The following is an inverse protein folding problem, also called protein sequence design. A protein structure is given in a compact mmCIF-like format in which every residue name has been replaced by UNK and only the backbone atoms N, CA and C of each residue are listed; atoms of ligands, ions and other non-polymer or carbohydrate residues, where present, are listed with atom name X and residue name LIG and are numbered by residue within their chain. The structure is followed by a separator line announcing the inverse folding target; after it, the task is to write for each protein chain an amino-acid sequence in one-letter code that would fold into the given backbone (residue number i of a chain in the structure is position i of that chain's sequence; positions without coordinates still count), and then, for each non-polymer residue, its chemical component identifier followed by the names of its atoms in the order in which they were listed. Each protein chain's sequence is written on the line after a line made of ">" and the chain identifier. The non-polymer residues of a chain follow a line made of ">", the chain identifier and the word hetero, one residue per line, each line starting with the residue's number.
data_IF_134515222598
#
_entry.id   IF_134515222598
#
_cell.length_a   1.000
_cell.length_b   1.000
_cell.length_c   1.000
_cell.angle_alpha   90.00
_cell.angle_beta   90.00
_cell.angle_gamma   90.00
#
_symmetry.space_group_name_H-M   'P 1'
#
loop_
_entity.id
_entity.type
_entity.pdbx_description
1 polymer ?
#
# COMPACT_ATOMS: atom_id res chain seq x y z
N UNK A 1 33.00 33.10 -56.80
CA UNK A 1 32.69 32.15 -55.94
C UNK A 1 31.97 32.94 -54.93
N UNK A 2 30.90 32.03 -54.58
CA UNK A 2 29.56 32.29 -53.64
C UNK A 2 29.52 31.12 -52.86
N UNK A 3 29.97 32.28 -51.82
CA UNK A 3 29.96 30.84 -50.33
C UNK A 3 27.99 30.50 -50.17
N UNK A 4 28.03 29.53 -50.22
CA UNK A 4 27.00 29.09 -50.18
C UNK A 4 27.01 28.64 -48.47
N UNK A 5 25.92 29.16 -47.58
CA UNK A 5 25.80 29.55 -46.41
C UNK A 5 25.05 28.03 -46.38
N UNK A 6 26.16 27.01 -45.38
CA UNK A 6 25.23 26.14 -44.48
C UNK A 6 23.77 26.27 -43.66
N UNK A 7 22.83 26.14 -44.20
CA UNK A 7 21.84 26.04 -43.25
C UNK A 7 21.55 25.26 -42.46
N UNK A 8 21.89 25.18 -40.84
CA UNK A 8 21.88 24.94 -40.11
C UNK A 8 20.48 24.33 -39.57
N UNK A 9 20.52 23.57 -39.91
CA UNK A 9 19.14 22.57 -39.46
C UNK A 9 19.10 22.67 -38.16
N UNK A 10 18.09 23.75 -37.22
CA UNK A 10 17.96 23.79 -36.13
C UNK A 10 16.60 22.69 -35.79
N UNK A 11 17.10 21.51 -35.26
CA UNK A 11 16.60 20.26 -35.11
C UNK A 11 15.93 20.88 -33.27
N UNK A 12 14.51 21.11 -33.64
CA UNK A 12 13.64 21.19 -32.02
C UNK A 12 13.42 19.73 -31.97
N UNK A 13 13.44 18.96 -30.73
CA UNK A 13 12.96 18.04 -30.16
C UNK A 13 11.34 17.73 -30.06
N UNK A 14 10.73 17.29 -30.59
CA UNK A 14 8.95 17.03 -31.00
C UNK A 14 8.84 17.48 -29.10
N UNK A 15 7.46 18.71 -29.27
CA UNK A 15 7.48 18.68 -27.98
C UNK A 15 6.33 17.67 -27.76
N UNK A 16 6.30 16.97 -26.38
CA UNK A 16 5.02 16.25 -25.87
C UNK A 16 4.19 16.30 -25.89
N UNK A 17 2.73 15.74 -26.58
CA UNK A 17 1.87 16.06 -26.11
C UNK A 17 0.75 16.76 -25.00
N UNK A 18 -0.01 17.09 -25.39
CA UNK A 18 -0.47 18.25 -24.09
C UNK A 18 -2.03 17.91 -24.10
N UNK A 19 -2.52 17.19 -24.91
CA UNK A 19 -4.26 16.89 -25.47
C UNK A 19 -4.53 15.57 -24.43
N UNK A 20 -4.08 15.31 -23.69
CA UNK A 20 -4.02 13.76 -23.00
C UNK A 20 -5.85 13.24 -22.69
N UNK A 21 -5.81 12.04 -22.79
CA UNK A 21 -7.28 11.40 -22.81
C UNK A 21 -6.71 10.92 -21.05
N UNK A 22 -7.46 11.05 -20.08
CA UNK A 22 -7.60 10.39 -19.17
C UNK A 22 -8.78 9.21 -18.61
N UNK A 23 -9.70 9.26 -19.66
CA UNK A 23 -11.01 8.11 -20.01
C UNK A 23 -10.80 8.09 -21.02
N UNK A 24 -11.15 6.51 -21.43
CA UNK A 24 -11.50 5.68 -22.41
C UNK A 24 -12.82 5.39 -23.04
N UNK A 25 -13.76 5.67 -21.88
CA UNK A 25 -14.91 5.42 -22.06
C UNK A 25 -15.09 3.95 -21.57
N UNK A 26 -14.51 3.03 -21.46
CA UNK A 26 -14.75 1.78 -21.21
C UNK A 26 -14.77 1.21 -19.30
N UNK A 27 -15.52 0.60 -18.71
CA UNK A 27 -15.88 0.28 -17.79
C UNK A 27 -15.05 -1.01 -16.88
N UNK A 28 -14.74 -0.76 -15.64
CA UNK A 28 -14.06 -1.93 -15.29
C UNK A 28 -14.50 -2.94 -15.48
N UNK A 29 -13.59 -4.57 -15.39
CA UNK A 29 -14.54 -6.04 -15.97
C UNK A 29 -15.54 -6.61 -15.29
N UNK A 30 -15.40 -6.00 -13.78
CA UNK A 30 -16.52 -6.65 -12.90
C UNK A 30 -15.90 -5.65 -11.41
N UNK A 31 -17.29 -6.04 -10.74
CA UNK A 31 -17.31 -5.04 -9.12
C UNK A 31 -16.25 -5.89 -8.08
N UNK A 32 -16.15 -7.23 -8.57
CA UNK A 32 -14.72 -7.82 -8.22
C UNK A 32 -13.62 -7.64 -8.30
N UNK A 33 -13.34 -6.86 -9.39
CA UNK A 33 -11.84 -6.08 -9.96
C UNK A 33 -11.66 -5.22 -8.82
N UNK A 34 -13.37 -4.10 -8.85
CA UNK A 34 -12.92 -2.93 -8.56
C UNK A 34 -12.30 -2.94 -6.42
N UNK A 35 -13.48 -3.72 -6.59
CA UNK A 35 -13.08 -4.21 -4.93
C UNK A 35 -11.38 -4.45 -4.67
N UNK A 36 -10.94 -5.61 -5.19
CA UNK A 36 -9.67 -5.93 -5.27
C UNK A 36 -8.67 -5.21 -5.59
N UNK A 37 -8.79 -3.73 -6.55
CA UNK A 37 -8.03 -3.12 -6.75
C UNK A 37 -8.10 -1.81 -5.93
N UNK A 38 -8.98 -1.63 -5.52
CA UNK A 38 -9.19 -0.59 -4.06
C UNK A 38 -8.73 -1.31 -3.18
N UNK A 39 -8.81 -2.18 -2.54
CA UNK A 39 -8.09 -3.26 -1.66
C UNK A 39 -6.56 -3.33 -1.51
N UNK A 40 -5.90 -3.15 -2.47
CA UNK A 40 -4.21 -3.04 -2.37
C UNK A 40 -3.87 -1.50 -2.50
N UNK A 41 -4.81 -0.53 -3.01
CA UNK A 41 -4.49 0.81 -3.31
C UNK A 41 -4.70 1.56 -1.66
N UNK A 42 -5.91 0.82 -0.71
CA UNK A 42 -6.11 1.59 0.60
C UNK A 42 -5.10 0.68 1.16
N UNK A 43 -4.94 -0.33 1.70
CA UNK A 43 -4.31 -1.06 2.13
C UNK A 43 -2.97 -0.31 2.57
N UNK A 44 -1.88 -0.12 1.15
CA UNK A 44 -0.71 0.70 0.90
C UNK A 44 -0.61 1.98 1.48
N UNK A 45 -2.08 2.46 1.15
CA UNK A 45 -2.09 3.67 1.70
C UNK A 45 -2.35 4.00 3.57
N UNK A 46 -2.61 3.05 3.83
CA UNK A 46 -2.64 2.42 5.58
C UNK A 46 -1.65 2.32 6.15
N UNK A 47 -0.62 1.73 5.24
CA UNK A 47 0.43 1.37 5.77
C UNK A 47 1.89 2.49 5.77
N UNK A 48 1.41 3.12 4.60
CA UNK A 48 2.57 3.92 4.67
C UNK A 48 1.78 6.00 4.87
N UNK A 49 0.82 5.69 5.84
CA UNK A 49 0.33 6.73 6.11
C UNK A 49 0.83 8.07 6.95
N UNK A 50 2.18 7.77 6.86
CA UNK A 50 3.12 8.50 7.79
C UNK A 50 4.06 9.19 6.70
N UNK A 51 4.45 8.08 5.53
CA UNK A 51 5.11 9.21 4.00
C UNK A 51 4.31 9.77 3.06
N UNK A 52 4.79 10.84 2.67
CA UNK A 52 4.25 11.71 1.47
C UNK A 52 5.30 11.21 0.42
N UNK A 53 6.39 10.55 -0.25
CA UNK A 53 7.32 10.24 -0.77
C UNK A 53 6.90 8.91 -2.00
N UNK A 54 5.69 8.66 -1.62
CA UNK A 54 5.31 7.46 -3.02
C UNK A 54 4.16 8.09 -3.86
N UNK A 55 3.24 7.39 -4.81
CA UNK A 55 1.90 7.44 -5.30
C UNK A 55 1.48 6.41 -5.08
N UNK A 56 0.05 5.25 -5.37
CA UNK A 56 -0.14 4.56 -5.43
C UNK A 56 -1.96 4.93 -6.31
N UNK A 57 -2.04 4.16 -6.85
CA UNK A 57 -3.47 4.19 -8.01
C UNK A 57 -3.59 3.01 -8.69
N UNK A 58 -4.69 3.15 -9.21
CA UNK A 58 -5.78 1.86 -9.95
C UNK A 58 -5.52 2.20 -11.31
N UNK A 59 -6.42 1.72 -12.52
CA UNK A 59 -7.19 1.97 -13.29
C UNK A 59 -6.84 3.22 -13.82
N UNK A 60 -5.24 3.48 -13.93
CA UNK A 60 -5.19 5.15 -14.71
C UNK A 60 -4.10 5.00 -15.58
N UNK A 61 -4.16 5.31 -16.78
CA UNK A 61 -3.01 5.49 -17.61
C UNK A 61 -1.93 6.00 -17.43
N UNK A 62 -1.27 4.97 -17.54
CA UNK A 62 0.19 5.17 -17.60
C UNK A 62 1.10 6.14 -19.00
N UNK A 63 0.72 7.25 -19.40
CA UNK A 63 1.83 7.61 -20.48
C UNK A 63 3.18 7.39 -20.40
N UNK A 64 3.70 6.88 -21.47
CA UNK A 64 5.83 6.77 -21.64
C UNK A 64 6.20 7.14 -22.75
N UNK A 65 5.50 7.23 -23.88
CA UNK A 65 5.81 7.82 -25.35
C UNK A 65 4.54 8.86 -26.18
N UNK A 66 5.49 9.72 -26.92
CA UNK A 66 4.47 10.34 -27.52
C UNK A 66 4.10 9.69 -29.16
N UNK A 67 4.65 8.11 -29.18
CA UNK A 67 4.02 7.25 -30.65
C UNK A 67 3.17 6.53 -29.72
N UNK A 68 3.40 6.39 -28.28
CA UNK A 68 1.73 5.35 -28.07
C UNK A 68 0.50 6.63 -27.46
N UNK A 69 0.77 7.82 -27.39
CA UNK A 69 -0.65 8.92 -26.60
C UNK A 69 -0.95 8.96 -28.44
N UNK A 70 -0.14 8.90 -29.86
CA UNK A 70 -0.57 9.09 -30.86
C UNK A 70 -1.63 7.69 -31.59
N UNK A 71 -0.87 6.66 -31.01
CA UNK A 71 -1.55 5.06 -31.38
C UNK A 71 -2.80 4.53 -30.35
N UNK A 72 -2.62 5.91 -29.43
CA UNK A 72 -4.22 5.37 -28.42
C UNK A 72 -3.66 4.05 -27.61
N UNK A 73 -2.86 3.99 -27.42
CA UNK A 73 -2.22 2.22 -26.81
C UNK A 73 -2.36 2.58 -25.46
N UNK A 74 -3.47 2.91 -25.10
CA UNK A 74 -3.16 2.89 -23.62
C UNK A 74 -2.95 1.79 -22.67
N UNK A 75 -2.30 2.22 -21.04
CA UNK A 75 -1.79 1.38 -20.32
C UNK A 75 -2.17 1.56 -19.15
N UNK A 76 -3.08 1.11 -18.42
CA UNK A 76 -3.72 1.69 -16.78
C UNK A 76 -3.24 0.41 -15.67
N UNK A 77 -2.42 0.02 -15.48
CA UNK A 77 -1.97 -0.70 -14.93
C UNK A 77 -3.36 -0.57 -13.73
N UNK A 78 -3.84 -2.22 -13.01
CA UNK A 78 -5.15 -2.28 -11.98
C UNK A 78 -4.54 -1.58 -10.90
N UNK A 79 -3.36 -2.15 -10.55
CA UNK A 79 -2.47 -1.61 -9.15
C UNK A 79 -1.34 -0.83 -9.97
N UNK A 80 -0.67 -0.02 -9.63
CA UNK A 80 0.44 0.48 -9.12
C UNK A 80 1.07 1.20 -8.19
N UNK A 81 2.16 1.53 -7.85
CA UNK A 81 3.02 2.16 -7.25
C UNK A 81 4.48 3.11 -7.69
N UNK A 82 4.89 4.43 -7.39
CA UNK A 82 5.78 5.03 -7.26
C UNK A 82 6.36 5.28 -6.44
N UNK A 83 7.80 5.36 -5.83
CA UNK A 83 8.20 5.32 -4.88
C UNK A 83 9.49 6.56 -5.00
N UNK A 84 9.47 7.37 -3.95
CA UNK A 84 10.64 8.58 -3.92
C UNK A 84 10.57 9.32 -4.90
N UNK A 85 9.07 9.98 -4.38
CA UNK A 85 8.49 10.97 -5.48
C UNK A 85 7.42 11.89 -4.46
N UNK A 86 7.16 13.28 -4.80
CA UNK A 86 6.11 14.01 -4.29
C UNK A 86 4.39 13.41 -4.69
N UNK A 87 4.40 12.69 -3.28
CA UNK A 87 2.83 12.39 -3.33
C UNK A 87 1.63 13.04 -2.67
N UNK A 88 2.09 14.30 -2.27
CA UNK A 88 1.11 15.51 -1.59
C UNK A 88 -0.22 15.67 -2.89
N UNK A 89 0.57 15.79 -4.12
CA UNK A 89 -0.85 16.20 -5.28
C UNK A 89 -1.28 15.48 -6.17
N UNK A 90 -2.67 15.86 -6.75
CA UNK A 90 -3.39 14.76 -7.22
C UNK A 90 -3.29 14.25 -8.50
N UNK A 91 -3.06 13.22 -9.23
CA UNK A 91 -3.06 12.95 -10.56
C UNK A 91 -4.06 12.58 -11.36
N UNK A 92 -4.39 12.77 -12.36
CA UNK A 92 -5.31 11.95 -13.26
C UNK A 92 -4.72 10.93 -14.21
N UNK A 93 -3.80 10.90 -14.26
CA UNK A 93 -3.01 9.94 -14.85
C UNK A 93 -1.32 9.81 -14.53
N UNK A 94 -0.29 9.09 -14.79
CA UNK A 94 0.89 9.14 -14.55
C UNK A 94 1.78 9.17 -16.16
N UNK A 95 1.70 10.42 -15.92
CA UNK A 95 2.68 11.10 -17.30
C UNK A 95 4.19 10.80 -17.17
N UNK A 96 4.88 10.13 -17.59
CA UNK A 96 6.34 10.10 -17.34
C UNK A 96 7.32 10.88 -17.31
N UNK A 97 6.74 11.60 -18.65
CA UNK A 97 7.84 13.03 -19.24
C UNK A 97 7.59 14.10 -17.73
N UNK A 98 6.20 14.39 -17.29
CA UNK A 98 5.79 15.30 -16.21
C UNK A 98 6.42 14.98 -14.77
N UNK A 99 6.78 13.53 -14.87
CA UNK A 99 7.31 12.81 -13.26
C UNK A 99 8.44 12.40 -13.06
N UNK A 100 9.73 13.61 -14.29
CA UNK A 100 11.10 13.26 -14.07
C UNK A 100 10.98 11.86 -14.78
N UNK A 101 10.72 11.49 -15.47
CA UNK A 101 10.82 10.15 -16.39
C UNK A 101 10.71 8.67 -15.46
N UNK A 102 10.07 9.24 -14.49
CA UNK A 102 9.88 7.93 -13.19
C UNK A 102 8.76 6.71 -14.18
N UNK A 103 9.23 5.62 -13.99
CA UNK A 103 8.16 4.24 -14.41
C UNK A 103 7.10 3.96 -12.83
N UNK A 104 6.36 3.12 -12.94
CA UNK A 104 6.08 2.33 -12.00
C UNK A 104 6.88 1.90 -11.54
N UNK A 105 7.62 1.60 -9.99
CA UNK A 105 8.11 0.52 -9.39
C UNK A 105 7.32 -0.99 -8.97
N UNK A 106 6.12 -0.60 -8.93
CA UNK A 106 5.57 -2.10 -8.50
C UNK A 106 4.38 -2.07 -9.34
N UNK A 107 3.87 -2.94 -9.47
CA UNK A 107 2.53 -3.38 -10.62
C UNK A 107 1.97 -4.76 -10.24
N UNK A 108 0.48 -4.42 -9.80
CA UNK A 108 -0.03 -5.96 -9.80
C UNK A 108 -1.28 -5.97 -11.27
N UNK A 109 -1.13 -6.50 -11.99
CA UNK A 109 -2.80 -6.81 -13.08
C UNK A 109 -3.63 -7.59 -12.35
N UNK A 110 -4.69 -7.48 -12.27
CA UNK A 110 -5.65 -8.17 -11.93
C UNK A 110 -6.78 -8.68 -13.10
N UNK A 111 -6.25 -10.06 -13.50
CA UNK A 111 -6.36 -10.91 -14.47
C UNK A 111 -7.75 -11.17 -14.92
N UNK A 112 -8.24 -11.16 -15.59
CA UNK A 112 -9.83 -12.15 -16.27
C UNK A 112 -9.21 -13.29 -17.06
N UNK A 113 -10.71 -14.20 -17.82
CA UNK A 113 -10.14 -14.91 -18.78
C UNK A 113 -9.78 -14.79 -20.10
N UNK A 114 -9.88 -13.03 -20.01
CA UNK A 114 -9.94 -12.11 -21.29
C UNK A 114 -8.20 -11.94 -20.89
N UNK A 115 -7.87 -11.36 -20.30
CA UNK A 115 -6.64 -10.71 -20.43
C UNK A 115 -5.51 -11.14 -20.10
N UNK A 116 -5.83 -12.66 -19.22
CA UNK A 116 -4.85 -13.24 -18.44
C UNK A 116 -3.40 -13.57 -19.34
N UNK A 117 -3.82 -14.00 -21.04
CA UNK A 117 -2.71 -14.08 -21.92
C UNK A 117 -1.96 -12.46 -22.16
N UNK A 118 -2.54 -11.54 -22.22
CA UNK A 118 -2.01 -9.89 -21.94
C UNK A 118 -0.95 -9.97 -21.17
N UNK A 119 -1.65 -10.21 -19.74
CA UNK A 119 -1.15 -9.85 -18.69
C UNK A 119 0.42 -10.94 -18.43
N UNK A 120 0.18 -11.91 -18.74
CA UNK A 120 1.39 -13.02 -18.54
C UNK A 120 2.02 -12.47 -19.75
N UNK A 121 2.22 -11.93 -20.64
CA UNK A 121 2.92 -11.73 -22.30
C UNK A 121 2.74 -10.52 -22.44
N UNK A 122 2.59 -9.54 -23.41
CA UNK A 122 3.08 -8.55 -23.85
C UNK A 122 2.84 -7.23 -23.25
N UNK A 123 2.45 -7.71 -22.02
CA UNK A 123 2.69 -6.33 -20.82
C UNK A 123 3.63 -6.32 -19.82
N UNK A 124 3.34 -7.84 -19.43
CA UNK A 124 4.75 -8.23 -19.05
C UNK A 124 6.40 -7.72 -19.76
N UNK A 125 6.31 -8.39 -20.89
CA UNK A 125 7.44 -7.75 -21.94
C UNK A 125 7.50 -6.18 -22.00
N UNK A 126 6.43 -5.44 -22.02
CA UNK A 126 6.58 -4.08 -21.49
C UNK A 126 6.49 -3.09 -20.07
N UNK A 127 6.46 -4.09 -19.14
CA UNK A 127 7.09 -3.44 -17.59
C UNK A 127 8.06 -4.32 -17.31
N UNK A 128 9.01 -5.44 -18.11
CA UNK A 128 10.58 -5.68 -18.00
C UNK A 128 11.47 -4.85 -18.73
N UNK A 129 10.73 -4.44 -20.04
CA UNK A 129 12.01 -3.94 -21.27
C UNK A 129 11.93 -2.60 -21.22
N UNK A 130 10.57 -2.10 -21.58
CA UNK A 130 10.76 -0.36 -20.90
C UNK A 130 10.45 0.07 -20.00
N UNK A 131 9.20 -0.57 -18.90
CA UNK A 131 9.01 0.26 -17.57
C UNK A 131 10.07 -0.05 -16.77
N UNK A 132 10.63 -0.85 -16.95
CA UNK A 132 11.85 -1.51 -15.92
C UNK A 132 10.98 -1.88 -14.66
N UNK A 133 9.94 -2.47 -14.31
CA UNK A 133 9.15 -2.39 -12.86
C UNK A 133 10.14 -3.34 -12.35
N UNK A 134 9.96 -2.80 -10.91
CA UNK A 134 11.14 -3.89 -9.89
C UNK A 134 10.17 -5.10 -10.08
N UNK A 135 9.49 -5.19 -9.74
CA UNK A 135 8.47 -5.78 -8.85
C UNK A 135 7.09 -5.81 -9.42
N UNK A 136 6.90 -7.29 -10.63
CA UNK A 136 5.48 -6.83 -11.15
C UNK A 136 4.81 -8.99 -10.58
N UNK A 137 3.29 -8.37 -10.50
CA UNK A 137 2.62 -9.17 -10.05
C UNK A 137 0.83 -9.20 -10.73
N UNK A 138 0.90 -10.82 -10.95
CA UNK A 138 -0.43 -10.86 -11.70
C UNK A 138 -1.40 -12.09 -10.45
N UNK A 139 -2.76 -11.91 -10.42
CA UNK A 139 -3.83 -12.28 -9.61
C UNK A 139 -5.02 -12.59 -10.47
N UNK A 140 -5.65 -13.42 -10.95
CA UNK A 140 -7.01 -13.54 -10.44
C UNK A 140 -7.81 -13.53 -9.49
N UNK A 141 -8.75 -12.54 -9.09
CA UNK A 141 -10.04 -12.31 -7.84
C UNK A 141 -11.17 -13.91 -8.02
N UNK A 142 -10.84 -14.55 -9.03
CA UNK A 142 -11.72 -15.42 -9.25
C UNK A 142 -10.95 -17.20 -9.58
N UNK A 143 -9.77 -16.41 -9.11
CA UNK A 143 -8.69 -17.90 -9.26
C UNK A 143 -7.92 -18.33 -8.17
N UNK A 144 -7.86 -18.50 -7.12
CA UNK A 144 -7.19 -18.43 -5.49
C UNK A 144 -5.85 -18.65 -5.90
N UNK A 145 -5.26 -19.72 -6.75
CA UNK A 145 -3.98 -20.56 -7.18
C UNK A 145 -3.41 -19.20 -7.91
N UNK A 146 -3.70 -18.64 -8.44
CA UNK A 146 -3.27 -17.47 -9.65
C UNK A 146 -2.44 -16.62 -9.54
N UNK A 147 -2.00 -16.40 -8.41
CA UNK A 147 -1.06 -15.66 -7.80
C UNK A 147 0.14 -16.05 -8.39
N UNK A 148 1.11 -15.10 -9.45
CA UNK A 148 2.38 -15.39 -10.01
C UNK A 148 2.86 -13.83 -9.93
N UNK A 149 4.30 -13.66 -9.74
CA UNK A 149 5.08 -12.36 -9.58
C UNK A 149 6.66 -12.64 -10.26
N UNK A 150 7.01 -11.51 -11.10
CA UNK A 150 8.15 -11.81 -11.26
C UNK A 150 9.22 -10.27 -10.90
N UNK A 151 10.25 -10.14 -10.72
CA UNK A 151 11.29 -9.55 -9.97
C UNK A 151 12.09 -9.19 -11.10
N UNK A 152 12.74 -7.74 -11.03
CA UNK A 152 13.64 -7.44 -12.34
C UNK A 152 14.91 -7.87 -11.58
N UNK A 153 15.70 -8.48 -12.26
CA UNK A 153 16.98 -8.45 -11.96
C UNK A 153 18.11 -7.61 -12.05
N UNK A 154 19.69 -7.67 -11.98
CA UNK A 154 20.76 -6.79 -12.30
C UNK A 154 20.99 -6.77 -14.10
N UNK A 155 20.19 -7.69 -14.84
CA UNK A 155 20.77 -7.85 -15.99
C UNK A 155 19.38 -7.07 -16.62
N UNK A 156 18.09 -6.51 -16.09
CA UNK A 156 16.85 -5.86 -16.36
C UNK A 156 16.25 -7.12 -17.00
N UNK A 157 16.14 -8.35 -16.51
CA UNK A 157 15.40 -9.49 -17.15
C UNK A 157 14.49 -9.88 -15.62
N UNK A 158 13.26 -10.30 -15.85
CA UNK A 158 12.40 -10.99 -14.68
C UNK A 158 12.81 -12.22 -14.66
N UNK A 159 12.80 -12.36 -13.08
CA UNK A 159 13.20 -13.81 -12.34
C UNK A 159 11.93 -14.01 -12.00
N UNK A 160 10.99 -14.85 -11.71
CA UNK A 160 9.98 -15.60 -11.01
C UNK A 160 10.00 -15.60 -9.77
N UNK A 161 9.42 -14.75 -8.98
CA UNK A 161 9.74 -14.92 -7.18
C UNK A 161 8.79 -15.85 -7.24
N UNK A 162 9.76 -16.92 -5.91
CA UNK A 162 9.23 -18.39 -5.55
C UNK A 162 8.59 -17.53 -4.17
N UNK A 163 7.26 -18.78 -4.27
CA UNK A 163 6.70 -18.43 -3.37
C UNK A 163 7.22 -18.94 -1.54
N UNK A 164 6.20 -18.35 -0.55
CA UNK A 164 7.03 -18.93 0.53
C UNK A 164 6.08 -20.05 1.11
N UNK A 165 6.11 -20.88 2.10
CA UNK A 165 5.46 -21.79 2.32
C UNK A 165 3.39 -21.92 2.51
N UNK A 166 3.28 -20.04 2.88
CA UNK A 166 1.79 -19.97 2.62
C UNK A 166 1.26 -20.20 1.32
N UNK A 167 1.74 -19.47 0.26
CA UNK A 167 2.00 -19.17 -1.20
C UNK A 167 1.77 -17.84 -1.04
N UNK A 168 2.77 -17.58 -0.19
CA UNK A 168 2.85 -15.70 -0.51
C UNK A 168 4.27 -15.85 -0.71
N UNK A 169 4.23 -14.02 -1.91
CA UNK A 169 4.88 -13.42 -2.99
C UNK A 169 5.67 -12.19 -2.13
N UNK A 170 7.00 -12.56 -1.67
CA UNK A 170 7.69 -11.08 -1.54
C UNK A 170 7.89 -10.27 -1.83
N UNK A 171 7.38 -8.78 -2.41
CA UNK A 171 7.63 -7.85 -2.92
C UNK A 171 8.22 -7.00 -2.24
N UNK A 172 9.77 -7.11 -2.74
CA UNK A 172 10.87 -6.61 -2.09
C UNK A 172 11.05 -5.13 -2.27
N UNK A 173 10.81 -4.19 -3.26
CA UNK A 173 10.27 -2.85 -3.09
C UNK A 173 9.43 -2.28 -2.59
N UNK A 174 8.06 -3.02 -2.10
CA UNK A 174 7.33 -2.50 -0.95
C UNK A 174 7.64 -3.17 0.51
N UNK A 175 8.38 -4.00 0.44
CA UNK A 175 8.53 -4.24 1.98
C UNK A 175 7.74 -5.40 2.38
N UNK A 176 6.48 -5.80 1.51
CA UNK A 176 5.37 -6.63 2.35
C UNK A 176 5.42 -7.77 1.56
N UNK A 177 4.82 -8.70 1.82
CA UNK A 177 3.92 -9.83 0.98
C UNK A 177 2.91 -9.87 0.45
N UNK A 178 2.61 -10.28 -0.88
CA UNK A 178 1.42 -10.33 -1.49
C UNK A 178 0.91 -12.33 -1.39
N UNK A 179 0.04 -12.08 -0.58
CA UNK A 179 -0.69 -13.65 -0.46
C UNK A 179 -2.40 -13.19 -0.34
N UNK A 180 -2.84 -14.35 -0.31
CA UNK A 180 -4.02 -14.84 -0.65
C UNK A 180 -4.88 -14.57 1.03
N UNK A 181 -5.89 -13.69 0.86
CA UNK A 181 -6.91 -13.49 2.33
C UNK A 181 -8.55 -13.66 2.10
N UNK A 182 -8.72 -15.06 2.43
CA UNK A 182 -10.25 -15.29 2.65
C UNK A 182 -11.03 -14.46 3.73
N UNK A 183 -12.25 -13.57 3.09
CA UNK A 183 -12.85 -12.92 4.26
C UNK A 183 -13.99 -12.24 3.01
N UNK A 184 -14.90 -11.54 3.77
CA UNK A 184 -16.06 -10.04 3.19
C UNK A 184 -15.47 -8.61 3.07
N UNK A 185 -15.62 -8.18 2.02
CA UNK A 185 -15.08 -6.90 1.58
C UNK A 185 -16.20 -6.14 0.83
N UNK A 186 -16.50 -5.04 1.22
CA UNK A 186 -18.00 -4.05 0.24
C UNK A 186 -18.99 -5.32 0.58
N UNK A 187 -19.09 -6.30 1.72
CA UNK A 187 -20.30 -6.96 1.26
C UNK A 187 -20.04 -8.72 0.44
N UNK A 188 -18.85 -8.26 -0.38
CA UNK A 188 -18.44 -9.54 -1.05
C UNK A 188 -17.68 -10.44 -0.62
N UNK A 189 -18.17 -11.94 -0.41
CA UNK A 189 -17.18 -12.73 0.22
C UNK A 189 -16.49 -13.58 -0.65
N UNK A 190 -15.18 -13.45 -0.76
CA UNK A 190 -14.12 -13.93 -2.09
C UNK A 190 -12.74 -14.20 -1.15
N UNK A 191 -12.02 -15.03 -2.01
CA UNK A 191 -10.65 -14.77 -1.82
C UNK A 191 -9.65 -13.70 -2.58
N UNK A 192 -9.26 -12.66 -1.59
CA UNK A 192 -8.59 -11.18 -2.08
C UNK A 192 -7.27 -11.68 -1.67
N UNK A 193 -6.43 -10.75 -2.87
CA UNK A 193 -5.36 -10.60 -2.73
C UNK A 193 -4.77 -9.53 -1.82
N UNK A 194 -4.03 -9.56 -0.63
CA UNK A 194 -4.07 -8.41 0.44
C UNK A 194 -2.17 -8.61 0.10
N UNK A 195 -2.32 -7.43 1.27
CA UNK A 195 -0.53 -6.98 1.68
C UNK A 195 -0.22 -7.66 2.83
N UNK A 196 0.70 -8.60 3.13
CA UNK A 196 0.92 -8.53 4.96
C UNK A 196 2.33 -8.36 5.22
N UNK A 197 2.61 -7.68 6.16
CA UNK A 197 4.13 -7.21 6.74
C UNK A 197 5.54 -8.38 6.79
N UNK A 198 6.56 -8.11 7.04
CA UNK A 198 8.15 -9.05 7.34
C UNK A 198 7.54 -9.90 8.25
N UNK A 199 6.61 -10.01 9.11
CA UNK A 199 6.28 -10.84 10.22
C UNK A 199 5.15 -11.78 10.02
N UNK A 200 4.43 -11.76 8.69
CA UNK A 200 3.41 -12.25 8.92
C UNK A 200 2.01 -11.67 8.98
N UNK A 201 1.83 -10.48 9.39
CA UNK A 201 0.31 -9.87 9.92
C UNK A 201 -0.19 -9.09 8.87
N UNK A 202 -1.46 -9.78 8.42
CA UNK A 202 -2.17 -8.63 7.51
C UNK A 202 -2.30 -7.00 7.65
N UNK A 203 -2.04 -6.85 6.58
CA UNK A 203 -1.91 -5.28 6.62
C UNK A 203 -3.49 -4.51 6.55
N UNK A 204 -3.80 -3.84 7.39
CA UNK A 204 -5.09 -3.64 7.62
C UNK A 204 -5.76 -2.64 6.43
N UNK A 205 -7.06 -2.68 5.89
CA UNK A 205 -7.74 -1.41 5.41
C UNK A 205 -7.97 -0.76 6.19
N UNK A 206 -8.47 0.90 5.79
CA UNK A 206 -8.20 1.98 6.89
C UNK A 206 -9.23 1.79 8.13
N UNK A 207 -10.55 1.25 7.49
CA UNK A 207 -11.68 0.55 8.31
C UNK A 207 -11.35 -0.36 9.63
N UNK A 208 -10.35 -1.52 8.90
CA UNK A 208 -10.15 -2.28 9.92
C UNK A 208 -8.75 -1.68 10.83
N UNK A 209 -8.46 -0.86 10.34
CA UNK A 209 -7.25 -0.07 11.74
C UNK A 209 -8.11 0.49 12.30
N UNK A 210 -8.61 1.45 12.09
CA UNK A 210 -9.80 2.23 13.03
C UNK A 210 -10.80 1.09 14.01
N UNK A 211 -10.79 0.13 13.59
CA UNK A 211 -11.22 -1.25 14.48
C UNK A 211 -10.66 -1.55 15.59
N UNK A 212 -9.06 -1.94 15.00
CA UNK A 212 -8.31 -2.41 16.06
C UNK A 212 -8.07 -1.48 17.36
N UNK A 213 -7.42 -0.06 16.58
CA UNK A 213 -7.11 1.11 17.20
C UNK A 213 -8.70 1.29 18.28
N UNK A 214 -9.66 1.66 18.37
CA UNK A 214 -10.81 1.82 18.84
C UNK A 214 -11.21 0.48 20.09
N UNK A 215 -10.36 -0.83 19.67
CA UNK A 215 -10.69 -1.66 20.71
C UNK A 215 -9.32 -1.81 21.65
N UNK A 216 -8.20 -1.54 20.94
CA UNK A 216 -7.23 -1.15 21.49
C UNK A 216 -7.49 0.03 22.81
N UNK A 217 -7.86 1.24 22.55
CA UNK A 217 -8.14 2.29 23.11
C UNK A 217 -8.96 2.15 24.02
N UNK A 218 -10.64 1.34 23.70
CA UNK A 218 -10.94 0.75 25.02
C UNK A 218 -10.93 -0.09 26.17
N UNK A 219 -9.96 -1.44 25.58
CA UNK A 219 -9.07 -2.09 26.75
C UNK A 219 -7.97 -1.24 27.34
N UNK A 220 -7.29 -0.49 27.32
CA UNK A 220 -6.78 0.38 27.40
C UNK A 220 -7.35 1.65 29.02
N UNK A 221 -8.70 1.95 28.28
CA UNK A 221 -9.35 2.26 29.36
C UNK A 221 -10.10 1.84 30.31
N UNK A 222 -10.65 0.96 29.83
CA UNK A 222 -11.12 -0.14 31.04
C UNK A 222 -10.44 -0.53 31.70
N UNK A 223 -9.30 -0.88 31.72
CA UNK A 223 -8.18 -1.14 32.59
C UNK A 223 -7.53 -0.64 33.24
N UNK A 224 -7.26 1.19 32.82
CA UNK A 224 -6.85 2.46 33.73
C UNK A 224 -8.42 2.65 34.90
N UNK A 225 -9.25 2.34 33.99
CA UNK A 225 -11.06 2.28 35.13
C UNK A 225 -10.82 1.51 36.13
N UNK A 226 -10.43 0.10 35.71
CA UNK A 226 -10.44 -0.66 37.10
C UNK A 226 -9.58 -0.61 38.13
N UNK A 227 -7.75 -0.05 37.16
CA UNK A 227 -7.04 0.14 38.00
C UNK A 227 -7.39 1.36 39.22
N UNK A 228 -7.68 2.21 38.96
CA UNK A 228 -8.42 3.63 39.53
C UNK A 228 -9.29 3.13 40.71
N UNK A 229 -10.39 2.23 40.48
CA UNK A 229 -11.55 1.77 41.56
C UNK A 229 -10.46 0.91 42.72
N UNK A 230 -9.74 0.19 42.10
CA UNK A 230 -8.39 -0.57 43.10
C UNK A 230 -8.16 0.13 44.34
N UNK A 231 -7.05 1.69 43.70
CA UNK A 231 -5.96 2.05 44.13
C UNK A 231 -7.23 2.81 45.64
N UNK A 232 -8.82 3.34 44.57
CA UNK A 232 -9.47 4.22 45.54
C UNK A 232 -10.07 2.83 46.68
N UNK A 233 -10.03 1.89 46.26
CA UNK A 233 -10.62 0.94 47.10
C UNK A 233 -10.08 0.60 48.23
N UNK A 234 -8.41 0.53 47.73
CA UNK A 234 -7.31 0.46 48.56
C UNK A 234 -6.68 1.05 49.84
N UNK A 235 -6.69 2.81 48.79
CA UNK A 235 -5.85 3.68 49.96
C UNK A 235 -7.01 5.35 49.86
N UNK A 236 -8.32 4.71 49.28
CA UNK A 236 -8.75 5.96 49.28
C UNK A 236 -8.58 6.65 48.83
N UNK A 237 -8.64 7.97 48.51
CA UNK A 237 -8.60 9.22 46.98
C UNK A 237 -7.14 9.05 46.73
N UNK A 238 -7.49 9.09 45.12
CA UNK A 238 -5.73 9.09 44.76
C UNK A 238 -5.67 10.34 43.75
N UNK A 239 -4.77 10.87 44.04
CA UNK A 239 -4.28 12.46 43.22
C UNK A 239 -4.09 12.79 41.95
N UNK A 240 -4.98 13.75 41.80
CA UNK A 240 -4.77 13.68 40.58
C UNK A 240 -3.82 13.67 39.62
N UNK A 241 -2.38 14.25 39.84
CA UNK A 241 -1.29 13.77 39.25
C UNK A 241 -0.86 11.72 38.88
N UNK A 242 -1.49 11.49 40.50
CA UNK A 242 -1.42 10.00 40.19
C UNK A 242 -2.46 9.58 38.64
N UNK A 243 -3.87 10.11 38.67
CA UNK A 243 -4.82 9.76 37.77
C UNK A 243 -4.30 10.10 36.39
N UNK A 244 -3.21 11.13 36.43
CA UNK A 244 -2.84 11.94 35.03
C UNK A 244 -1.69 11.03 34.33
N UNK A 245 -0.99 10.57 35.43
CA UNK A 245 0.06 9.75 34.95
C UNK A 245 -0.31 8.63 34.29
N UNK A 246 -1.50 7.91 34.83
CA UNK A 246 -1.87 6.56 34.25
C UNK A 246 -2.59 7.01 32.57
N UNK A 247 -2.38 7.73 32.68
CA UNK A 247 -3.33 7.75 30.73
C UNK A 247 -2.61 7.99 29.64
N UNK A 248 -1.20 8.08 30.18
CA UNK A 248 -0.18 7.66 29.12
C UNK A 248 0.22 6.22 29.06
N UNK A 249 0.15 5.50 30.28
CA UNK A 249 0.58 4.50 29.98
C UNK A 249 0.00 2.86 29.22
N UNK A 250 0.50 2.16 28.71
CA UNK A 250 -0.03 1.27 28.02
C UNK A 250 -0.55 0.00 28.55
N UNK A 251 -1.81 -0.41 27.57
CA UNK A 251 -2.31 -1.06 28.49
C UNK A 251 -1.78 -2.88 29.45
N UNK A 252 -0.18 -2.76 28.87
CA UNK A 252 0.62 -3.87 29.52
C UNK A 252 0.64 -3.30 30.77
N UNK A 253 1.43 -1.95 31.15
CA UNK A 253 2.04 -0.89 32.20
C UNK A 253 0.63 -1.35 33.09
N UNK A 254 -0.66 -0.83 32.87
CA UNK A 254 -1.78 -0.99 33.91
C UNK A 254 -1.81 -1.92 33.93
N UNK A 255 -1.91 -3.21 33.41
CA UNK A 255 -2.06 -4.64 33.93
C UNK A 255 -1.00 -4.96 34.94
N UNK A 256 -0.02 -4.22 35.24
CA UNK A 256 0.88 -5.23 35.80
C UNK A 256 0.91 -4.28 36.58
N UNK A 257 0.61 -2.59 36.81
CA UNK A 257 0.39 -2.11 37.98
C UNK A 257 -0.64 -2.33 38.49
N UNK A 258 -1.95 -3.13 38.04
CA UNK A 258 -2.43 -4.09 38.96
C UNK A 258 -1.82 -5.16 39.89
N UNK A 259 -1.22 -5.67 39.33
CA UNK A 259 -0.57 -6.39 40.45
C UNK A 259 0.52 -5.92 41.46
N UNK A 260 0.85 -4.78 41.50
CA UNK A 260 1.36 -3.46 42.18
C UNK A 260 0.80 -3.20 43.27
N UNK A 261 -0.69 -2.73 43.02
CA UNK A 261 -1.41 -1.93 43.63
C UNK A 261 -2.18 -3.17 44.48
N UNK A 262 -2.32 -4.83 44.33
CA UNK A 262 -2.49 -5.13 44.91
C UNK A 262 -1.44 -6.22 46.48
N UNK A 263 -0.08 -5.60 46.22
CA UNK A 263 0.77 -6.52 47.08
C UNK A 263 1.29 -4.56 47.97
N UNK A 264 1.46 -3.85 47.30
CA UNK A 264 1.85 -2.46 47.90
C UNK A 264 0.95 -2.59 49.29
N UNK A 265 1.29 -1.69 50.22
CA UNK A 265 0.50 -1.41 51.45
C UNK A 265 -0.31 0.19 51.65
N UNK A 266 0.91 0.80 50.79
CA UNK A 266 0.53 2.42 51.03
C UNK A 266 0.38 2.83 49.72
N UNK A 267 -0.29 3.88 49.30
CA UNK A 267 0.09 5.05 48.05
C UNK A 267 0.84 5.66 47.41
N UNK A 268 1.68 5.71 48.57
CA UNK A 268 3.10 6.36 48.18
C UNK A 268 4.30 5.47 47.85
N UNK A 269 3.75 3.75 47.56
CA UNK A 269 4.73 2.82 47.62
C UNK A 269 4.41 2.18 46.03
N UNK A 270 2.75 2.00 46.18
CA UNK A 270 2.42 2.22 44.79
C UNK A 270 3.22 3.19 43.97
N UNK A 271 2.98 4.99 44.06
CA UNK A 271 3.69 5.81 42.76
C UNK A 271 4.95 5.79 42.87
N UNK A 272 6.14 5.01 43.63
CA UNK A 272 6.85 4.57 43.10
C UNK A 272 7.40 3.68 42.06
N UNK A 273 6.33 2.83 41.57
CA UNK A 273 6.25 1.74 40.59
C UNK A 273 5.55 2.73 39.24
N UNK A 274 4.98 4.03 39.43
CA UNK A 274 5.00 4.78 38.25
C UNK A 274 6.24 4.98 37.29
N UNK A 275 6.21 5.05 36.15
CA UNK A 275 7.23 5.54 34.79
C UNK A 275 7.75 6.55 34.94
#
# INVERSE_FOLDING_TARGET
>A
MSAEATKILEWEPPMPPTDLIFDDGEPLETNRHRIAMNTLIRSLQQAFSNRNDFFCGGNMFVYYSSQQVRNRDFRGPDFFTVLNIDGSYPRQGWVVWEEGGRYPDVIVELMSSSTAEVDTGAKKDLYEQVFRTRDYFVFNPFDPNSLAGWRLDENFCYQPIIANEQGWLWCQTLGFWLGTWQGTIDREPAVWLRFYDQVGNLVPLPEEAAVQQGLEQGLQQGARRQLLRLLVTRFGSVPEDVEISLQSLSLNQLEELVEVALTTETLVQFTNHLP
#
